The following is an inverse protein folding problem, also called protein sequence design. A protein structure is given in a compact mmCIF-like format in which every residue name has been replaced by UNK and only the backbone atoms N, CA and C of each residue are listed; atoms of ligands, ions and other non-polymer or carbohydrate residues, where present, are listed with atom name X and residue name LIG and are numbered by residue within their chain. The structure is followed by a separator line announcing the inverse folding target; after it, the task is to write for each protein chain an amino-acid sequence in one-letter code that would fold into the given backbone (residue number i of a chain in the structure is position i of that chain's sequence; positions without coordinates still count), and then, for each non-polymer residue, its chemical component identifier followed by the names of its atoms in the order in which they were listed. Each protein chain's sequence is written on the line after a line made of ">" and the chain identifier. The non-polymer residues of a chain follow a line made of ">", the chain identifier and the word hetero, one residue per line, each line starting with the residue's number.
data_IF_161007701367
#
_entry.id   IF_161007701367
#
_cell.length_a   1.000
_cell.length_b   1.000
_cell.length_c   1.000
_cell.angle_alpha   90.00
_cell.angle_beta   90.00
_cell.angle_gamma   90.00
#
_symmetry.space_group_name_H-M   'P 1'
#
loop_
_entity.id
_entity.type
_entity.pdbx_description
1 polymer ?
#
# COMPACT_ATOMS: atom_id res chain seq x y z
N UNK A 1 3.02 16.26 -16.85
CA UNK A 1 3.48 14.43 -17.04
C UNK A 1 3.54 14.12 -18.41
N UNK A 2 2.98 14.88 -19.58
CA UNK A 2 3.29 14.92 -20.93
C UNK A 2 4.56 14.39 -21.19
N UNK A 3 5.36 15.91 -20.53
CA UNK A 3 6.79 16.31 -21.01
C UNK A 3 7.56 15.28 -20.52
N UNK A 4 7.26 14.67 -19.37
CA UNK A 4 8.46 13.74 -18.92
C UNK A 4 8.20 12.43 -19.68
N UNK A 5 6.86 12.05 -20.26
CA UNK A 5 6.44 11.07 -20.92
C UNK A 5 7.18 10.99 -22.07
N UNK A 6 7.21 12.16 -22.77
CA UNK A 6 7.70 12.63 -24.54
C UNK A 6 9.26 12.68 -24.13
N UNK A 7 10.09 12.67 -23.36
CA UNK A 7 11.86 12.87 -22.64
C UNK A 7 12.16 11.20 -22.05
N UNK A 8 11.22 10.49 -21.52
CA UNK A 8 11.29 9.15 -21.56
C UNK A 8 10.56 7.90 -22.26
N UNK A 9 11.48 7.62 -22.82
CA UNK A 9 10.79 6.59 -23.86
C UNK A 9 10.38 4.94 -22.50
N UNK A 10 9.74 4.37 -22.92
CA UNK A 10 9.12 3.24 -22.35
C UNK A 10 8.10 3.73 -21.18
N UNK A 11 8.11 5.34 -20.85
CA UNK A 11 7.20 5.40 -19.62
C UNK A 11 5.63 5.96 -20.43
N UNK A 12 4.61 5.75 -19.20
CA UNK A 12 3.64 5.98 -19.54
C UNK A 12 2.86 7.12 -18.51
N UNK A 13 1.14 7.38 -19.04
CA UNK A 13 0.69 7.82 -18.07
C UNK A 13 -0.77 7.55 -17.81
N UNK A 14 -1.06 6.78 -16.70
CA UNK A 14 -2.64 5.97 -16.09
C UNK A 14 -3.13 7.24 -15.82
N UNK A 15 -4.38 7.72 -16.29
CA UNK A 15 -5.79 8.46 -15.96
C UNK A 15 -6.47 7.48 -15.04
N UNK A 16 -6.28 7.66 -13.45
CA UNK A 16 -7.01 6.79 -12.73
C UNK A 16 -8.36 7.92 -12.48
N UNK A 17 -9.73 7.32 -12.05
CA UNK A 17 -10.98 8.02 -11.73
C UNK A 17 -10.56 9.14 -10.58
N UNK A 18 -9.37 8.87 -10.04
CA UNK A 18 -9.18 9.88 -8.83
C UNK A 18 -7.39 10.35 -8.82
N UNK A 19 -7.11 9.65 -9.23
CA UNK A 19 -5.15 9.89 -9.57
C UNK A 19 -4.54 9.78 -10.55
N UNK A 20 -3.73 10.46 -10.87
CA UNK A 20 -3.07 10.75 -11.75
C UNK A 20 -1.13 9.97 -11.34
N UNK A 21 -1.37 8.92 -12.56
CA UNK A 21 0.21 8.12 -12.17
C UNK A 21 0.93 8.20 -13.89
N UNK A 22 2.17 8.28 -13.50
CA UNK A 22 3.26 8.56 -14.24
C UNK A 22 4.09 7.27 -14.10
N UNK A 23 4.06 6.00 -14.88
CA UNK A 23 4.78 4.94 -14.71
C UNK A 23 6.24 5.02 -15.61
N UNK A 24 7.25 4.40 -15.02
CA UNK A 24 8.55 4.48 -15.58
C UNK A 24 8.92 2.76 -15.56
N UNK A 25 8.07 1.78 -15.28
CA UNK A 25 8.05 0.49 -15.60
C UNK A 25 9.14 -0.29 -16.59
N UNK A 26 8.55 0.68 -17.78
CA UNK A 26 9.41 -0.42 -18.97
C UNK A 26 10.52 0.53 -19.55
N UNK A 27 10.72 1.46 -18.91
CA UNK A 27 11.66 2.59 -18.94
C UNK A 27 13.46 1.58 -18.43
N UNK A 28 14.41 2.60 -18.92
CA UNK A 28 15.93 2.31 -18.73
C UNK A 28 15.62 2.43 -17.06
N UNK A 29 15.54 1.60 -15.98
CA UNK A 29 15.74 2.01 -14.84
C UNK A 29 16.39 3.21 -13.62
N UNK A 30 17.62 3.19 -14.65
CA UNK A 30 18.46 4.35 -14.05
C UNK A 30 17.86 5.56 -14.47
N UNK A 31 17.36 5.94 -15.85
CA UNK A 31 16.97 6.87 -16.09
C UNK A 31 15.73 7.46 -16.08
N UNK A 32 14.71 6.27 -15.92
CA UNK A 32 13.61 6.22 -15.24
C UNK A 32 13.46 6.88 -13.82
N UNK A 33 14.08 6.26 -13.00
CA UNK A 33 14.75 7.00 -11.51
C UNK A 33 14.81 8.21 -11.39
N UNK A 34 16.04 8.54 -12.56
CA UNK A 34 16.24 9.91 -12.71
C UNK A 34 14.98 10.91 -13.14
N UNK A 35 14.55 10.51 -13.62
CA UNK A 35 13.09 11.65 -14.61
C UNK A 35 11.95 11.15 -13.90
N UNK A 36 11.64 10.17 -12.54
CA UNK A 36 10.96 10.43 -11.69
C UNK A 36 11.38 11.53 -10.57
N UNK A 37 12.60 11.43 -10.15
CA UNK A 37 13.10 12.38 -9.01
C UNK A 37 12.72 14.05 -9.67
N UNK A 38 13.08 14.07 -10.90
CA UNK A 38 12.47 15.58 -11.49
C UNK A 38 11.56 15.66 -11.48
N UNK A 39 10.15 14.93 -11.97
CA UNK A 39 9.09 14.58 -11.79
C UNK A 39 8.33 14.97 -10.27
N UNK A 40 9.36 14.33 -9.56
CA UNK A 40 8.64 14.65 -8.21
C UNK A 40 8.89 15.91 -7.89
N UNK A 41 9.92 16.52 -8.02
CA UNK A 41 10.64 17.56 -7.37
C UNK A 41 10.04 18.70 -8.18
N UNK A 42 9.78 18.49 -9.49
CA UNK A 42 8.80 19.65 -10.04
C UNK A 42 7.18 19.86 -9.82
N UNK A 43 6.78 18.89 -9.02
CA UNK A 43 5.27 18.45 -9.19
C UNK A 43 4.66 19.06 -7.40
N UNK A 44 5.52 18.54 -6.64
CA UNK A 44 5.52 18.92 -5.17
C UNK A 44 6.04 20.80 -5.30
N UNK A 45 6.54 21.30 -5.91
CA UNK A 45 7.02 22.95 -6.29
C UNK A 45 5.71 23.63 -6.94
N UNK A 46 5.07 23.00 -7.70
CA UNK A 46 4.35 23.59 -8.68
C UNK A 46 2.45 23.13 -7.92
N UNK A 47 2.56 22.40 -6.84
CA UNK A 47 1.24 21.75 -7.00
C UNK A 47 1.34 22.09 -5.53
N UNK A 48 2.00 22.71 -4.31
CA UNK A 48 2.54 22.74 -2.80
C UNK A 48 1.12 23.62 -2.00
N UNK A 49 0.28 24.28 -3.01
CA UNK A 49 -0.36 25.24 -2.32
C UNK A 49 -1.99 24.47 -2.82
N UNK A 50 -2.11 23.00 -3.84
CA UNK A 50 -3.20 22.51 -4.00
C UNK A 50 -3.40 21.62 -3.40
N UNK A 51 -4.78 21.01 -3.12
CA UNK A 51 -5.06 19.61 -2.35
C UNK A 51 -4.98 18.67 -2.46
N UNK A 52 -3.86 18.48 -3.22
CA UNK A 52 -2.80 16.94 -3.59
C UNK A 52 -1.36 16.65 -2.57
N UNK A 53 -1.57 15.18 -2.92
CA UNK A 53 0.07 14.57 -2.31
C UNK A 53 0.55 13.93 -3.66
N UNK A 54 2.11 14.13 -4.02
CA UNK A 54 2.64 13.56 -5.29
C UNK A 54 3.56 12.89 -4.02
N UNK A 55 3.27 11.68 -4.52
CA UNK A 55 4.16 10.01 -4.29
C UNK A 55 4.74 9.70 -4.71
N UNK A 56 6.07 9.26 -4.85
CA UNK A 56 6.84 8.51 -5.33
C UNK A 56 6.68 6.82 -5.15
N UNK A 57 6.27 5.93 -5.66
CA UNK A 57 6.17 4.34 -5.52
C UNK A 57 7.33 3.53 -6.08
N UNK A 58 7.35 2.23 -6.21
CA UNK A 58 8.31 1.26 -7.06
C UNK A 58 8.97 1.71 -8.29
N UNK A 59 7.89 2.32 -9.25
CA UNK A 59 8.39 2.35 -10.26
C UNK A 59 7.41 3.44 -10.59
N UNK A 60 6.70 4.25 -10.12
CA UNK A 60 6.03 5.12 -10.97
C UNK A 60 5.77 6.46 -9.81
N UNK A 61 5.35 7.69 -10.09
CA UNK A 61 5.28 8.80 -9.68
C UNK A 61 3.76 9.05 -9.71
N UNK A 62 3.09 8.95 -8.20
CA UNK A 62 1.21 8.94 -8.22
C UNK A 62 1.27 10.66 -7.63
N UNK A 63 0.03 11.67 -8.37
CA UNK A 63 -0.64 12.61 -7.97
C UNK A 63 -2.17 12.58 -7.43
N UNK A 64 -2.58 12.11 -6.31
CA UNK A 64 -3.54 12.00 -5.52
C UNK A 64 -4.16 12.86 -4.74
N UNK A 65 -5.26 12.96 -4.54
CA UNK A 65 -6.22 13.87 -3.22
C UNK A 65 -5.60 13.96 -2.21
N UNK A 66 -5.36 15.06 -1.52
CA UNK A 66 -4.13 15.38 0.20
C UNK A 66 -5.53 14.19 1.14
N UNK A 67 -4.85 13.54 2.18
CA UNK A 67 -5.24 12.99 3.05
C UNK A 67 -6.14 11.47 2.87
N UNK A 68 -5.85 10.81 1.54
CA UNK A 68 -6.66 9.77 1.35
C UNK A 68 -5.17 8.90 1.13
N UNK A 69 -5.34 7.77 2.24
CA UNK A 69 -4.02 6.85 1.97
C UNK A 69 -4.99 5.07 2.28
N UNK A 70 -4.39 4.24 2.49
CA UNK A 70 -4.35 2.98 2.63
C UNK A 70 -4.49 2.57 4.39
N UNK A 71 -3.80 3.11 4.99
CA UNK A 71 -3.74 3.75 6.91
C UNK A 71 -5.61 4.18 6.85
N UNK A 72 -5.76 5.01 6.68
CA UNK A 72 -6.72 5.64 6.54
C UNK A 72 -8.37 5.09 6.31
N UNK A 73 -8.39 3.81 5.22
CA UNK A 73 -9.36 3.08 5.13
C UNK A 73 -9.07 1.82 5.62
N UNK A 74 -7.77 1.75 6.55
CA UNK A 74 -7.74 0.32 7.27
C UNK A 74 -8.27 0.97 8.98
N UNK A 75 -8.19 2.10 9.02
CA UNK A 75 -8.60 2.56 10.26
C UNK A 75 -10.20 2.61 10.22
N UNK A 76 -11.04 3.15 9.14
CA UNK A 76 -12.08 3.24 8.88
C UNK A 76 -12.73 1.66 9.18
N UNK A 77 -12.31 0.99 8.54
CA UNK A 77 -12.43 -0.75 8.61
C UNK A 77 -12.18 -0.94 10.24
N UNK A 78 -11.67 -0.72 10.88
CA UNK A 78 -11.56 -1.39 12.12
C UNK A 78 -12.86 -0.53 12.80
N UNK A 79 -13.19 0.62 12.66
CA UNK A 79 -14.04 1.40 12.90
C UNK A 79 -15.70 1.29 12.80
N UNK A 80 -15.60 0.46 11.64
CA UNK A 80 -17.21 -0.11 11.37
C UNK A 80 -17.06 -1.70 11.59
N UNK A 81 -16.34 -2.19 11.93
CA UNK A 81 -16.27 -3.24 12.84
C UNK A 81 -16.96 -3.15 14.53
N UNK A 82 -16.22 -2.25 14.74
CA UNK A 82 -16.37 -1.96 16.20
C UNK A 82 -18.08 -1.39 16.03
N UNK A 83 -18.43 -0.65 15.00
CA UNK A 83 -19.73 0.28 15.67
C UNK A 83 -20.63 -1.05 15.10
N UNK A 84 -20.55 -1.88 14.53
CA UNK A 84 -20.98 -3.59 14.51
C UNK A 84 -21.29 -4.29 15.80
N UNK A 85 -20.28 -3.97 16.26
CA UNK A 85 -20.26 -5.10 17.97
C UNK A 85 -19.40 -5.57 17.59
N UNK A 86 -18.29 -6.25 16.75
CA UNK A 86 -17.43 -6.99 16.45
C UNK A 86 -16.35 -6.52 16.33
N UNK A 87 -15.07 -7.46 17.11
CA UNK A 87 -13.95 -6.92 17.09
C UNK A 87 -13.02 -7.64 16.55
N UNK A 88 -12.18 -7.87 15.55
CA UNK A 88 -11.38 -8.56 14.85
C UNK A 88 -10.71 -9.36 16.09
N UNK A 89 -10.48 -11.05 15.78
CA UNK A 89 -9.55 -11.24 16.59
C UNK A 89 -8.33 -11.98 15.58
N UNK A 90 -8.52 -12.00 14.51
CA UNK A 90 -7.38 -12.26 13.79
C UNK A 90 -6.85 -10.87 12.70
N UNK A 91 -5.65 -10.62 12.45
CA UNK A 91 -5.54 -9.44 11.63
C UNK A 91 -4.43 -9.74 10.04
N UNK A 92 -5.05 -10.01 9.21
CA UNK A 92 -3.87 -9.91 8.55
C UNK A 92 -3.63 -9.16 7.12
N UNK A 93 -2.72 -8.01 7.42
CA UNK A 93 -2.01 -7.11 6.61
C UNK A 93 -0.96 -7.37 5.75
N UNK A 94 -0.92 -7.33 4.06
CA UNK A 94 -0.06 -7.75 3.23
C UNK A 94 0.43 -6.66 2.12
N UNK A 95 1.23 -6.02 1.87
CA UNK A 95 1.80 -4.87 0.66
C UNK A 95 3.09 -4.61 0.17
N UNK A 96 3.43 -4.67 -0.32
CA UNK A 96 4.15 -4.38 -1.47
C UNK A 96 4.86 -3.00 -1.79
N UNK A 97 4.10 -2.01 -1.39
CA UNK A 97 4.97 -1.16 -1.77
C UNK A 97 4.78 0.06 -0.85
N UNK A 98 5.87 1.51 -0.54
CA UNK A 98 5.43 2.68 0.35
C UNK A 98 4.14 3.01 0.72
N UNK A 99 2.69 2.67 -0.42
CA UNK A 99 1.78 2.92 0.10
C UNK A 99 1.17 2.34 0.87
N UNK A 100 1.48 1.52 1.46
CA UNK A 100 1.10 0.23 2.25
C UNK A 100 1.47 0.49 3.42
N UNK A 101 2.85 1.47 3.75
CA UNK A 101 3.18 1.57 5.07
C UNK A 101 2.59 2.48 6.28
N UNK A 102 1.62 3.16 5.47
CA UNK A 102 0.44 4.01 5.95
C UNK A 102 -0.63 2.91 6.66
N UNK A 103 -0.84 1.88 5.92
CA UNK A 103 -1.32 0.75 6.46
C UNK A 103 -1.18 0.27 7.38
N UNK A 104 0.16 -0.03 7.19
CA UNK A 104 1.10 -1.04 8.52
C UNK A 104 1.02 -0.36 9.53
N UNK A 105 1.31 0.86 9.54
CA UNK A 105 1.32 2.22 10.76
C UNK A 105 0.16 1.89 11.73
N UNK A 106 -0.74 1.93 11.29
CA UNK A 106 -2.49 2.25 11.67
C UNK A 106 -2.59 0.92 11.91
N UNK A 107 -2.36 -0.27 11.12
CA UNK A 107 -2.79 -1.79 11.95
C UNK A 107 -2.41 -2.05 13.06
N UNK A 108 -0.27 -1.90 13.17
CA UNK A 108 0.21 -1.86 14.66
C UNK A 108 -0.34 -1.00 15.57
N UNK A 109 -0.57 0.06 15.34
CA UNK A 109 -1.18 1.12 16.19
C UNK A 109 -2.17 0.79 17.17
N UNK A 110 -2.93 0.06 16.18
CA UNK A 110 -4.59 -0.06 16.47
C UNK A 110 -4.91 -1.57 17.78
N UNK A 111 -3.24 -2.12 17.91
CA UNK A 111 -3.45 -3.44 18.68
C UNK A 111 -3.25 -2.92 20.40
N UNK A 112 -3.03 -2.08 20.29
CA UNK A 112 -2.59 -1.09 21.65
C UNK A 112 -4.52 -0.52 22.26
N UNK A 113 -4.93 0.00 21.50
CA UNK A 113 -6.45 0.64 21.15
C UNK A 113 -7.83 -0.43 20.64
N UNK A 114 -9.04 0.25 21.37
CA UNK A 114 -10.36 -0.48 21.45
C UNK A 114 -10.46 -1.20 19.87
N UNK A 115 -9.88 -1.12 19.04
CA UNK A 115 -10.38 -0.98 17.62
C UNK A 115 -9.98 -3.11 17.26
N UNK A 116 -9.38 -3.55 18.18
CA UNK A 116 -8.89 -4.80 17.96
C UNK A 116 -9.02 -5.71 19.16
N UNK A 117 -9.38 -6.62 18.76
CA UNK A 117 -9.91 -7.68 20.32
C UNK A 117 -8.55 -7.33 21.12
N UNK A 118 -8.32 -7.40 22.58
CA UNK A 118 -7.09 -7.62 23.49
C UNK A 118 -5.89 -8.89 22.79
N UNK A 119 -6.66 -10.10 22.59
CA UNK A 119 -5.95 -11.04 22.20
C UNK A 119 -5.51 -11.80 20.74
N UNK A 120 -5.82 -10.45 19.77
CA UNK A 120 -6.18 -10.58 18.84
C UNK A 120 -4.49 -10.91 17.85
N UNK A 121 -4.42 -12.03 16.97
CA UNK A 121 -3.29 -12.81 16.43
C UNK A 121 -3.23 -11.35 15.46
N UNK A 122 -2.09 -10.48 14.86
CA UNK A 122 -2.01 -9.85 13.86
C UNK A 122 -0.80 -9.86 13.09
N UNK A 123 -0.42 -9.78 11.95
CA UNK A 123 0.45 -10.12 11.30
C UNK A 123 0.33 -9.13 9.71
N UNK A 124 1.23 -8.08 10.45
CA UNK A 124 1.59 -7.12 9.28
C UNK A 124 2.47 -7.62 8.51
N UNK A 125 2.54 -7.71 6.92
CA UNK A 125 3.76 -8.71 6.51
C UNK A 125 3.80 -7.65 4.71
N UNK A 126 5.19 -7.27 5.49
CA UNK A 126 5.58 -6.53 3.79
C UNK A 126 6.46 -7.58 2.79
N UNK A 127 5.67 -7.48 1.05
CA UNK A 127 6.76 -8.35 -0.19
C UNK A 127 7.79 -8.05 -0.21
N UNK A 128 8.22 -8.95 -0.33
CA UNK A 128 10.01 -8.34 -0.34
C UNK A 128 10.57 -8.36 0.67
N UNK A 129 12.15 -8.48 0.77
CA UNK A 129 12.79 -8.24 1.89
C UNK A 129 13.05 -6.71 1.95
N UNK A 130 12.54 -5.63 2.52
CA UNK A 130 12.97 -4.49 2.36
C UNK A 130 12.76 -3.47 3.83
N UNK A 131 13.19 -2.09 4.19
CA UNK A 131 12.46 -1.49 5.01
C UNK A 131 11.14 -1.41 5.42
N UNK A 132 10.48 -1.60 5.96
CA UNK A 132 9.27 -1.22 6.35
C UNK A 132 8.70 -1.27 7.67
N UNK A 133 7.86 -0.93 8.12
CA UNK A 133 6.97 -0.80 9.47
C UNK A 133 5.88 -2.29 9.34
N UNK A 134 6.44 -3.17 8.74
CA UNK A 134 5.52 -4.02 8.90
C UNK A 134 6.15 -5.20 9.91
N UNK A 135 5.82 -5.92 10.73
CA UNK A 135 6.93 -6.63 11.61
C UNK A 135 7.19 -7.78 10.65
N UNK A 136 6.74 -8.84 9.60
CA UNK A 136 7.01 -9.92 8.93
C UNK A 136 7.18 -9.48 7.38
N UNK A 137 8.04 -10.33 6.89
CA UNK A 137 8.21 -10.01 5.27
C UNK A 137 7.32 -11.65 4.63
N UNK A 138 7.14 -11.92 3.41
CA UNK A 138 7.03 -12.86 2.26
C UNK A 138 8.36 -12.54 1.66
N UNK A 139 8.68 -13.59 0.88
CA UNK A 139 9.38 -13.10 -0.26
C UNK A 139 9.25 -12.46 -1.36
N UNK A 140 8.07 -12.94 -2.29
CA UNK A 140 7.58 -12.97 -3.58
C UNK A 140 5.77 -12.69 -3.38
N UNK A 141 5.24 -13.14 -4.22
CA UNK A 141 3.42 -13.24 -4.44
C UNK A 141 3.47 -14.41 -4.43
N UNK A 142 4.57 -15.02 -5.03
CA UNK A 142 4.37 -16.66 -4.78
C UNK A 142 4.10 -17.67 -3.33
N UNK A 143 4.53 -16.96 -2.63
CA UNK A 143 4.64 -17.05 -0.76
C UNK A 143 3.49 -16.32 -0.61
N UNK A 144 2.44 -15.74 -1.40
CA UNK A 144 1.27 -14.83 -0.41
C UNK A 144 -0.08 -15.96 -0.87
N UNK A 145 0.09 -16.56 -2.38
CA UNK A 145 -0.69 -17.33 -2.80
C UNK A 145 -0.29 -19.20 -1.99
N UNK A 146 0.77 -18.87 -1.39
CA UNK A 146 1.06 -20.56 -0.67
C UNK A 146 0.05 -20.41 0.79
N UNK A 147 0.39 -19.20 0.98
CA UNK A 147 0.29 -18.48 2.22
C UNK A 147 -1.88 -18.59 2.77
N UNK A 148 -1.97 -18.03 1.96
CA UNK A 148 -3.69 -18.31 1.63
C UNK A 148 -4.23 -19.41 1.24
N UNK A 149 -3.63 -20.40 0.32
CA UNK A 149 -3.73 -21.60 0.42
C UNK A 149 -3.65 -22.75 1.63
N UNK A 150 -2.55 -21.68 2.74
CA UNK A 150 -2.44 -23.04 3.71
C UNK A 150 -3.53 -22.78 4.50
N UNK A 151 -3.88 -21.31 4.95
CA UNK A 151 -4.82 -20.87 5.45
C UNK A 151 -6.73 -21.63 5.42
N UNK A 152 -6.87 -21.61 3.49
CA UNK A 152 -7.81 -21.47 3.36
C UNK A 152 -8.26 -23.46 3.90
N UNK A 153 -6.70 -24.50 3.74
CA UNK A 153 -6.71 -25.97 3.91
C UNK A 153 -6.83 -26.57 4.78
N UNK A 154 -6.94 -25.39 6.41
CA UNK A 154 -6.70 -25.31 7.40
C UNK A 154 -8.33 -25.80 7.74
N UNK A 155 -8.25 -24.01 7.56
CA UNK A 155 -10.34 -23.64 6.89
C UNK A 155 -11.29 -24.78 6.82
N UNK A 156 -10.66 -25.72 5.51
CA UNK A 156 -11.76 -26.83 5.35
C UNK A 156 -11.62 -27.77 6.59
N UNK A 157 -10.82 -28.16 6.96
CA UNK A 157 -10.06 -29.61 7.74
C UNK A 157 -11.65 -29.07 9.87
N UNK A 158 -11.70 -27.54 9.71
CA UNK A 158 -12.21 -27.14 11.11
C UNK A 158 -13.78 -27.61 10.71
N UNK A 159 -14.46 -28.78 9.87
CA UNK A 159 -15.82 -29.23 10.29
C UNK A 159 -15.55 -30.32 10.51
N UNK A 160 -15.14 -31.22 11.28
CA UNK A 160 -16.66 -32.11 11.53
C UNK A 160 -17.64 -31.37 13.40
N UNK A 161 -19.02 -30.94 13.13
CA UNK A 161 -19.78 -30.90 14.18
C UNK A 161 -19.54 -30.99 15.78
#
# INVERSE_FOLDING_TARGET
>A
MELYTETTDGSTIEDKETALVWSYEDADPDFGSCQAKGLLDHLESVLANEPVTVKRGQNYVEVKPQGVSKGLIARRMLSMMQERGTLPEFVLCIGDDRSDEDMFEVICSSTEGPWIAPRAEVFACTVGQKPSKAKYYLDDTAEIVRLMHGLASVSNQTTPA
#
